data_IF_630274558284
#
_entry.id   IF_630274558284
#
_cell.length_a   1.000
_cell.length_b   1.000
_cell.length_c   1.000
_cell.angle_alpha   90.00
_cell.angle_beta   90.00
_cell.angle_gamma   90.00
#
_symmetry.space_group_name_H-M   'P 1'
#
loop_
_entity.id
_entity.type
_entity.pdbx_description
1 polymer ?
#
# COMPACT_ATOMS: atom_id res chain seq x y z
N UNK A 1 -6.42 25.10 -17.29
CA UNK A 1 -5.28 25.21 -16.59
C UNK A 1 -4.19 24.59 -17.24
N UNK A 2 -2.74 25.49 -17.59
CA UNK A 2 -1.14 25.07 -18.04
C UNK A 2 -0.86 24.02 -17.51
N UNK A 3 -0.30 22.87 -17.98
CA UNK A 3 0.32 21.97 -17.86
C UNK A 3 1.75 21.75 -18.66
N UNK A 4 2.59 22.33 -18.34
CA UNK A 4 3.37 22.43 -19.35
C UNK A 4 5.13 22.12 -18.91
N UNK A 5 6.12 21.64 -19.38
CA UNK A 5 7.71 22.05 -19.03
C UNK A 5 8.26 22.70 -20.37
N UNK A 6 8.82 23.83 -20.02
CA UNK A 6 9.50 24.39 -20.50
C UNK A 6 10.81 25.10 -20.52
N UNK A 7 11.54 24.76 -21.36
CA UNK A 7 13.16 25.05 -21.29
C UNK A 7 13.28 26.63 -21.70
N UNK A 8 14.10 26.95 -20.98
CA UNK A 8 14.26 28.90 -20.99
C UNK A 8 15.56 29.38 -21.95
N UNK A 9 16.64 28.27 -21.83
CA UNK A 9 17.38 28.26 -22.78
C UNK A 9 16.72 27.89 -23.91
N UNK A 10 16.55 27.36 -24.79
CA UNK A 10 15.56 26.81 -26.09
C UNK A 10 14.48 27.04 -26.43
N UNK A 11 13.61 27.30 -25.39
CA UNK A 11 12.33 27.65 -25.83
C UNK A 11 11.24 26.70 -26.29
N UNK A 12 11.77 25.12 -25.77
CA UNK A 12 11.42 24.08 -26.26
C UNK A 12 10.05 24.05 -25.45
N UNK A 13 8.82 24.06 -25.51
CA UNK A 13 7.40 23.89 -24.82
C UNK A 13 6.84 22.82 -24.95
N UNK A 14 6.82 21.22 -23.71
CA UNK A 14 5.73 20.18 -24.11
C UNK A 14 5.03 20.47 -22.73
N UNK A 15 4.00 20.59 -23.26
CA UNK A 15 2.79 20.34 -22.72
C UNK A 15 1.93 19.00 -22.33
N UNK A 16 1.07 18.47 -21.50
CA UNK A 16 0.00 17.40 -20.92
C UNK A 16 -1.20 17.95 -20.95
N UNK A 17 -2.14 17.41 -22.17
CA UNK A 17 -3.60 17.34 -21.49
C UNK A 17 -3.93 16.48 -20.63
N UNK A 18 -4.21 17.19 -19.81
CA UNK A 18 -5.32 16.81 -18.29
C UNK A 18 -6.63 16.36 -18.09
N UNK A 19 -7.44 16.00 -17.91
CA UNK A 19 -8.71 16.33 -17.83
C UNK A 19 -9.60 15.41 -16.51
N UNK A 20 -9.69 16.63 -15.75
CA UNK A 20 -9.89 16.62 -14.41
C UNK A 20 -11.38 17.04 -13.92
N UNK A 21 -12.09 16.16 -13.00
CA UNK A 21 -13.21 16.76 -12.54
C UNK A 21 -13.11 18.12 -12.15
N UNK A 22 -14.31 18.80 -12.52
CA UNK A 22 -14.26 20.37 -11.56
C UNK A 22 -14.65 19.69 -10.28
N UNK A 23 -13.60 20.02 -9.62
CA UNK A 23 -13.19 20.00 -8.51
C UNK A 23 -13.19 21.15 -7.26
N UNK A 24 -13.81 21.46 -6.18
CA UNK A 24 -14.15 22.41 -5.60
C UNK A 24 -12.82 22.88 -5.32
N UNK A 25 -11.84 21.51 -4.90
CA UNK A 25 -10.05 21.67 -4.33
C UNK A 25 -9.52 21.78 -5.07
N UNK A 26 -8.55 22.10 -6.40
CA UNK A 26 -7.35 22.24 -7.18
C UNK A 26 -6.12 22.46 -6.20
N UNK A 27 -5.21 22.39 -6.71
CA UNK A 27 -3.77 22.21 -6.37
C UNK A 27 -2.85 22.38 -7.86
N UNK A 28 -1.68 22.92 -7.20
CA UNK A 28 -0.50 22.84 -8.68
C UNK A 28 0.34 23.02 -7.89
N UNK A 29 1.41 22.52 -8.59
CA UNK A 29 2.77 22.49 -8.27
C UNK A 29 3.62 23.40 -9.66
N UNK A 30 4.85 24.11 -9.55
CA UNK A 30 5.38 24.72 -10.47
C UNK A 30 6.87 24.75 -9.76
N UNK A 31 7.62 23.96 -10.53
CA UNK A 31 8.79 23.50 -10.43
C UNK A 31 9.98 24.68 -11.46
N UNK A 32 10.62 25.54 -10.76
CA UNK A 32 11.73 26.50 -11.48
C UNK A 32 13.38 25.81 -11.14
N UNK A 33 14.01 25.71 -12.20
CA UNK A 33 15.31 25.70 -12.04
C UNK A 33 15.96 26.72 -12.47
N UNK A 34 17.31 27.21 -11.79
CA UNK A 34 18.01 27.88 -12.31
C UNK A 34 20.02 27.68 -12.15
N UNK A 35 20.32 28.09 -12.84
CA UNK A 35 21.61 28.01 -13.41
C UNK A 35 22.35 28.32 -12.08
N UNK A 36 23.09 28.06 -11.40
CA UNK A 36 23.79 28.75 -9.99
C UNK A 36 25.08 29.54 -10.38
N UNK A 37 25.57 29.53 -11.30
CA UNK A 37 26.75 30.52 -11.55
C UNK A 37 26.32 31.79 -11.93
N UNK A 38 24.88 31.59 -12.57
CA UNK A 38 24.80 32.72 -13.85
C UNK A 38 23.67 33.51 -12.87
N UNK A 39 22.38 32.79 -12.14
CA UNK A 39 21.22 32.89 -11.42
C UNK A 39 19.88 32.98 -12.54
N UNK A 40 20.13 32.80 -13.92
CA UNK A 40 18.86 32.61 -14.51
C UNK A 40 18.82 31.27 -14.73
N UNK A 41 17.15 31.07 -14.79
CA UNK A 41 16.43 30.22 -14.85
C UNK A 41 16.36 29.64 -16.26
N UNK A 42 16.49 28.30 -16.19
CA UNK A 42 16.82 27.42 -17.30
C UNK A 42 15.58 26.74 -17.39
N UNK A 43 15.06 26.15 -16.65
CA UNK A 43 13.81 25.04 -16.69
C UNK A 43 12.15 25.51 -15.75
N UNK A 44 11.14 25.75 -16.32
CA UNK A 44 9.81 26.14 -15.92
C UNK A 44 9.01 25.07 -15.84
N UNK A 45 8.44 23.95 -15.32
CA UNK A 45 7.52 23.25 -15.07
C UNK A 45 6.28 23.26 -14.56
N UNK A 46 5.19 23.24 -14.78
CA UNK A 46 4.07 23.93 -13.66
C UNK A 46 2.96 22.40 -14.46
N UNK A 47 2.34 22.58 -13.34
CA UNK A 47 0.93 21.27 -13.38
C UNK A 47 0.15 21.13 -12.25
N UNK A 48 -0.99 21.02 -12.30
CA UNK A 48 -1.99 20.46 -11.52
C UNK A 48 -1.88 19.21 -10.61
N UNK A 49 -2.12 19.14 -9.58
CA UNK A 49 -1.90 17.57 -9.30
C UNK A 49 -3.82 17.26 -9.05
N UNK A 50 -3.48 15.81 -8.68
CA UNK A 50 -4.71 14.82 -8.30
C UNK A 50 -4.89 15.02 -6.78
N UNK A 51 -5.76 15.23 -5.92
CA UNK A 51 -5.98 15.17 -4.27
C UNK A 51 -6.00 13.99 -4.16
N UNK A 52 -6.12 13.34 -3.01
CA UNK A 52 -6.47 11.88 -2.74
C UNK A 52 -7.66 11.96 -2.38
N UNK A 53 -8.38 10.90 -2.74
CA UNK A 53 -10.21 10.66 -2.39
C UNK A 53 -10.26 10.69 -0.87
N UNK A 54 -9.23 9.91 -0.20
CA UNK A 54 -9.29 9.52 0.98
C UNK A 54 -9.33 10.85 1.80
N UNK A 55 -8.95 12.03 1.47
CA UNK A 55 -8.78 13.24 2.45
C UNK A 55 -10.58 13.60 2.26
N UNK A 56 -11.49 13.90 1.00
CA UNK A 56 -12.35 14.69 1.52
C UNK A 56 -13.54 13.81 1.60
N UNK A 57 -13.35 12.17 2.10
CA UNK A 57 -13.89 11.13 3.05
C UNK A 57 -13.23 11.71 4.17
N UNK A 58 -12.34 11.73 4.93
CA UNK A 58 -12.11 12.07 6.28
C UNK A 58 -12.56 13.19 6.80
N UNK A 59 -12.18 14.17 5.74
CA UNK A 59 -12.78 15.86 6.15
C UNK A 59 -14.06 16.12 6.45
N UNK A 60 -15.26 14.99 5.39
CA UNK A 60 -16.38 14.89 5.74
C UNK A 60 -16.90 14.18 6.81
N UNK A 61 -16.24 13.06 7.06
CA UNK A 61 -17.03 12.44 8.25
C UNK A 61 -16.45 12.86 9.77
N UNK A 62 -14.90 13.61 10.08
CA UNK A 62 -14.64 14.00 11.10
C UNK A 62 -15.70 15.63 11.50
N UNK A 63 -15.72 15.82 10.23
CA UNK A 63 -16.72 17.56 10.68
C UNK A 63 -18.10 16.96 10.81
N UNK A 64 -19.09 16.64 10.09
CA UNK A 64 -19.90 15.64 10.03
C UNK A 64 -20.27 15.83 11.63
N UNK A 65 -19.42 14.64 11.77
CA UNK A 65 -19.69 14.09 13.18
C UNK A 65 -19.27 14.86 14.40
N UNK A 66 -18.66 16.11 14.06
CA UNK A 66 -18.73 17.20 14.95
C UNK A 66 -20.10 17.83 14.82
N UNK A 67 -20.61 18.01 13.80
CA UNK A 67 -22.09 18.90 13.76
C UNK A 67 -23.25 17.66 14.64
N UNK A 68 -22.92 16.92 15.17
CA UNK A 68 -24.21 16.17 15.32
C UNK A 68 -23.63 15.68 16.91
N UNK A 69 -22.96 16.20 17.88
CA UNK A 69 -22.10 16.39 19.06
C UNK A 69 -21.91 14.69 19.30
N UNK A 70 -21.32 13.64 18.42
CA UNK A 70 -20.65 12.47 18.74
C UNK A 70 -19.53 12.90 18.92
N UNK A 71 -19.06 12.25 19.77
CA UNK A 71 -17.33 12.10 20.01
C UNK A 71 -16.17 12.06 18.97
N UNK A 72 -14.90 12.73 19.11
CA UNK A 72 -14.55 12.96 18.17
C UNK A 72 -14.46 11.32 17.73
N UNK A 73 -14.62 10.89 16.30
CA UNK A 73 -14.15 10.29 15.90
C UNK A 73 -12.19 10.01 15.21
N UNK A 74 -11.35 9.72 16.82
CA UNK A 74 -10.08 9.10 16.69
C UNK A 74 -9.69 9.00 15.38
N UNK A 75 -9.44 9.80 13.96
CA UNK A 75 -9.07 9.68 13.02
C UNK A 75 -7.54 9.51 12.83
N UNK A 76 -6.59 8.78 13.71
CA UNK A 76 -5.52 8.85 13.91
C UNK A 76 -5.12 9.25 12.44
N UNK A 77 -5.36 9.83 11.66
CA UNK A 77 -4.57 9.97 10.20
C UNK A 77 -3.73 11.06 10.07
N UNK A 78 -2.65 10.98 10.63
CA UNK A 78 -1.76 12.43 10.76
C UNK A 78 -1.35 12.61 9.85
N UNK A 79 -1.72 13.83 8.99
CA UNK A 79 -0.83 14.64 7.93
C UNK A 79 -0.13 14.18 6.74
N UNK A 80 -1.15 14.16 5.68
CA UNK A 80 -0.96 13.82 4.73
C UNK A 80 -0.25 14.85 3.47
N UNK A 81 0.29 15.93 4.12
CA UNK A 81 0.43 17.31 3.04
C UNK A 81 1.89 17.51 4.37
N UNK A 82 2.51 16.56 4.89
CA UNK A 82 3.95 17.11 5.61
C UNK A 82 5.41 17.49 4.50
N UNK A 83 5.51 16.34 3.64
CA UNK A 83 6.32 16.49 3.00
C UNK A 83 6.17 16.44 1.72
N UNK A 84 7.25 16.98 1.08
CA UNK A 84 7.00 16.85 -0.68
C UNK A 84 7.87 16.34 -1.14
N UNK A 85 7.76 14.91 -2.23
CA UNK A 85 8.47 14.35 -2.56
C UNK A 85 8.75 13.86 -4.10
N UNK A 86 10.05 14.11 -4.46
CA UNK A 86 9.99 14.12 -6.29
C UNK A 86 10.52 12.49 -6.18
N UNK A 87 9.89 11.98 -7.31
CA UNK A 87 9.82 10.51 -7.71
C UNK A 87 10.36 10.35 -9.60
N UNK A 88 11.17 9.29 -9.62
CA UNK A 88 11.01 9.17 -11.17
C UNK A 88 9.48 8.35 -11.67
N UNK A 89 8.89 7.99 -11.10
CA UNK A 89 7.08 7.51 -11.31
C UNK A 89 6.71 7.89 -12.64
N UNK A 90 6.68 7.17 -13.49
CA UNK A 90 6.31 8.13 -14.90
C UNK A 90 4.83 7.18 -15.11
N UNK A 91 4.57 6.71 -14.29
CA UNK A 91 2.93 5.70 -14.45
C UNK A 91 1.53 6.86 -14.27
N UNK A 92 0.20 6.75 -14.62
CA UNK A 92 -0.60 8.06 -14.57
C UNK A 92 -0.87 8.07 -13.08
N UNK A 93 -1.73 9.34 -12.80
CA UNK A 93 -2.28 9.97 -11.22
C UNK A 93 -3.06 9.30 -11.07
N UNK A 94 -2.97 8.73 -9.60
CA UNK A 94 -4.20 7.88 -8.58
C UNK A 94 -4.63 8.45 -7.67
N UNK A 95 -5.98 9.01 -7.86
CA UNK A 95 -6.85 9.27 -6.49
C UNK A 95 -7.12 8.82 -5.49
N UNK A 96 -6.95 7.34 -5.44
CA UNK A 96 -6.66 6.35 -4.57
C UNK A 96 -5.25 6.03 -4.46
N UNK A 97 -4.28 6.40 -4.70
CA UNK A 97 -2.95 5.82 -4.54
C UNK A 97 -3.25 6.20 -2.72
N UNK A 98 -2.59 4.74 -2.64
CA UNK A 98 -2.47 4.09 -1.39
C UNK A 98 -0.60 4.15 -0.80
N UNK A 99 0.29 4.73 -1.60
CA UNK A 99 1.47 4.94 -1.17
C UNK A 99 2.50 5.67 -2.61
N UNK A 100 3.23 6.31 -2.21
CA UNK A 100 4.24 6.95 -2.84
C UNK A 100 5.41 6.22 -4.02
N UNK A 101 4.79 6.47 -5.36
CA UNK A 101 5.20 5.43 -6.28
C UNK A 101 6.52 5.58 -6.73
N UNK A 102 7.75 4.90 -7.32
CA UNK A 102 8.86 5.32 -8.18
C UNK A 102 9.87 5.18 -6.81
N UNK A 103 11.49 5.57 -6.90
CA UNK A 103 12.37 5.95 -6.75
C UNK A 103 12.24 7.70 -5.80
N UNK A 104 12.55 7.28 -4.71
CA UNK A 104 12.53 9.08 -4.21
C UNK A 104 13.87 9.64 -4.47
N UNK A 105 13.91 10.90 -5.70
CA UNK A 105 15.14 11.53 -6.03
C UNK A 105 15.42 12.84 -5.18
N UNK A 106 14.23 13.21 -3.89
CA UNK A 106 14.16 14.61 -3.38
C UNK A 106 12.90 14.42 -2.72
N UNK A 107 13.50 15.01 -1.62
CA UNK A 107 11.84 15.66 -0.37
C UNK A 107 12.42 16.89 0.20
N UNK A 108 11.21 17.23 0.79
CA UNK A 108 11.57 18.41 1.79
C UNK A 108 10.34 18.49 2.66
N UNK A 109 10.58 18.82 4.13
CA UNK A 109 9.92 19.10 4.76
C UNK A 109 8.93 20.01 5.25
N UNK A 110 7.91 20.69 5.28
CA UNK A 110 6.80 21.52 5.53
C UNK A 110 6.92 22.53 6.59
N UNK A 111 7.46 21.25 7.88
CA UNK A 111 7.64 22.02 8.71
C UNK A 111 8.61 22.92 9.44
N UNK A 112 9.57 22.21 9.15
CA UNK A 112 10.81 23.22 9.78
C UNK A 112 11.69 23.47 8.55
N UNK A 113 12.59 24.64 8.81
CA UNK A 113 13.76 24.68 7.87
C UNK A 113 14.61 23.73 7.91
N UNK A 114 15.77 23.14 6.74
CA UNK A 114 16.61 22.33 6.96
C UNK A 114 17.84 22.68 6.57
N UNK A 115 18.97 23.07 7.07
CA UNK A 115 20.37 23.16 7.01
C UNK A 115 21.45 22.09 7.26
N UNK A 116 21.82 20.82 6.31
CA UNK A 116 22.61 20.09 6.20
C UNK A 116 22.92 19.25 5.14
N UNK A 117 23.89 18.01 5.13
CA UNK A 117 24.32 17.55 3.85
C UNK A 117 23.74 16.81 3.38
N UNK A 118 22.30 16.26 3.62
CA UNK A 118 21.19 15.09 2.66
C UNK A 118 21.33 15.55 1.68
N UNK A 119 21.59 14.77 0.66
CA UNK A 119 22.21 14.84 -0.63
C UNK A 119 20.45 14.63 -1.64
N UNK A 120 19.24 14.46 -0.86
CA UNK A 120 18.19 14.21 -1.20
C UNK A 120 17.64 15.52 -0.83
N UNK A 121 17.81 15.84 0.47
CA UNK A 121 17.07 16.88 1.30
C UNK A 121 16.82 18.21 0.40
N UNK A 122 15.52 18.86 0.54
CA UNK A 122 15.15 20.47 0.38
C UNK A 122 14.75 21.14 1.74
N UNK A 123 14.81 22.48 1.71
CA UNK A 123 14.37 22.88 2.66
C UNK A 123 12.94 23.86 2.50
N UNK A 124 12.10 23.91 2.90
CA UNK A 124 11.41 24.71 2.97
C UNK A 124 11.72 26.61 3.01
N UNK A 125 11.24 27.74 2.19
CA UNK A 125 11.49 28.70 2.53
C UNK A 125 10.12 29.61 2.99
N UNK A 126 10.57 29.34 4.06
CA UNK A 126 9.40 29.86 4.98
C UNK A 126 8.45 31.50 4.47
N UNK A 127 9.57 32.44 4.43
CA UNK A 127 9.35 33.65 3.60
C UNK A 127 8.82 33.83 2.17
N UNK A 128 8.66 33.06 1.72
CA UNK A 128 7.97 33.01 -0.08
C UNK A 128 6.82 31.95 0.70
N UNK A 129 6.90 31.55 1.52
CA UNK A 129 5.63 30.73 1.94
C UNK A 129 4.30 31.56 2.45
N UNK A 130 3.12 31.28 2.35
CA UNK A 130 2.00 32.24 2.72
C UNK A 130 0.85 31.05 2.98
N UNK A 131 -0.24 31.72 3.54
CA UNK A 131 -1.45 31.10 4.01
C UNK A 131 -2.60 32.63 3.61
N UNK A 132 -3.25 31.80 3.15
CA UNK A 132 -4.86 32.74 3.28
C UNK A 132 -6.12 31.66 2.96
N UNK A 133 -6.66 33.23 3.46
CA UNK A 133 -8.32 32.28 3.46
C UNK A 133 -8.53 32.07 2.05
N UNK A 134 -8.50 30.23 2.37
CA UNK A 134 -8.94 29.41 0.81
C UNK A 134 -7.63 29.25 -0.06
N UNK A 135 -6.62 30.10 0.47
CA UNK A 135 -5.10 29.41 -0.42
C UNK A 135 -3.66 29.36 0.34
N UNK A 136 -3.54 28.13 0.18
CA UNK A 136 -2.16 27.49 0.99
C UNK A 136 -1.35 27.75 -0.23
N UNK A 137 -0.01 28.03 0.49
CA UNK A 137 1.21 28.36 -1.05
C UNK A 137 2.62 27.88 -0.01
N UNK A 138 3.19 26.64 -0.76
CA UNK A 138 4.31 26.31 0.38
C UNK A 138 5.33 26.32 -0.87
N UNK A 139 6.85 26.99 -0.68
CA UNK A 139 7.57 27.54 -1.21
C UNK A 139 8.81 26.03 -0.81
N UNK A 140 9.87 25.30 -1.61
CA UNK A 140 10.48 24.50 -1.19
C UNK A 140 12.00 24.69 -1.94
N UNK A 141 12.92 24.76 -1.87
CA UNK A 141 14.35 24.95 -1.66
C UNK A 141 15.21 23.54 -2.14
N UNK A 142 15.90 23.66 -3.04
CA UNK A 142 17.17 22.86 -3.15
C UNK A 142 18.61 23.30 -3.50
N UNK A 143 19.33 23.35 -2.85
CA UNK A 143 20.62 23.82 -2.75
C UNK A 143 21.34 23.23 -4.20
N UNK A 144 22.40 23.12 -4.93
CA UNK A 144 23.01 22.46 -5.43
C UNK A 144 23.55 21.22 -5.21
N UNK A 145 23.37 20.75 -4.10
CA UNK A 145 23.78 19.36 -3.66
C UNK A 145 22.90 18.83 -3.40
N UNK A 146 21.96 18.78 -3.35
CA UNK A 146 20.74 18.10 -3.11
C UNK A 146 19.91 17.52 -4.08
N UNK A 147 18.62 17.13 -4.05
CA UNK A 147 17.84 16.88 -4.77
C UNK A 147 18.15 16.32 -6.61
N UNK A 148 19.53 15.99 -6.71
CA UNK A 148 20.11 15.93 -8.02
C UNK A 148 19.73 14.29 -8.23
N UNK A 149 19.31 14.65 -9.40
CA UNK A 149 18.72 13.86 -10.68
C UNK A 149 17.44 13.66 -11.35
N UNK A 150 16.77 13.13 -11.93
CA UNK A 150 15.56 13.15 -12.97
C UNK A 150 14.32 12.29 -12.08
N UNK A 151 12.97 13.70 -11.91
CA UNK A 151 11.43 13.23 -11.29
C UNK A 151 11.13 13.16 -12.54
N UNK A 152 10.15 12.70 -12.32
CA UNK A 152 8.53 12.71 -13.41
C UNK A 152 7.34 13.07 -12.56
N UNK A 153 7.62 12.88 -11.42
CA UNK A 153 6.27 13.32 -10.02
C UNK A 153 6.30 13.83 -8.78
N UNK A 154 5.64 14.24 -8.80
CA UNK A 154 5.94 15.78 -7.38
C UNK A 154 4.68 14.41 -6.56
N UNK A 155 4.82 14.43 -5.22
CA UNK A 155 3.48 13.90 -4.04
C UNK A 155 3.32 14.58 -2.96
N UNK A 156 2.73 14.25 -2.12
CA UNK A 156 2.79 15.26 -0.66
C UNK A 156 2.47 13.44 0.18
N UNK A 157 3.40 13.67 0.93
CA UNK A 157 3.31 12.83 2.01
C UNK A 157 2.88 12.60 3.55
N UNK A 158 3.29 11.98 4.44
CA UNK A 158 3.07 11.70 6.02
C UNK A 158 4.20 12.10 6.78
N UNK A 159 4.33 12.58 7.96
CA UNK A 159 5.68 12.88 9.05
C UNK A 159 6.72 11.99 9.12
N UNK A 160 6.48 10.48 8.81
CA UNK A 160 7.54 9.60 9.18
C UNK A 160 7.86 8.75 7.94
N UNK A 161 8.34 9.34 6.46
CA UNK A 161 9.03 8.74 5.18
C UNK A 161 8.37 9.63 3.89
N UNK A 162 9.67 10.19 3.21
CA UNK A 162 9.45 10.23 2.00
C UNK A 162 9.58 8.70 1.13
N UNK A 163 9.84 7.48 2.08
CA UNK A 163 10.00 6.40 1.40
C UNK A 163 8.34 6.08 1.37
N UNK A 164 8.10 4.83 0.58
CA UNK A 164 6.72 4.18 0.64
C UNK A 164 6.56 3.29 1.58
N UNK A 165 6.21 4.11 2.89
CA UNK A 165 5.65 3.45 4.14
C UNK A 165 4.37 3.04 4.77
N UNK A 166 4.08 2.06 4.46
CA UNK A 166 2.36 1.31 4.77
C UNK A 166 2.20 1.48 6.56
N UNK A 167 2.10 1.93 7.05
CA UNK A 167 1.64 2.62 8.56
C UNK A 167 0.50 2.11 8.67
N UNK A 168 0.23 1.18 9.67
CA UNK A 168 -1.08 0.71 10.43
C UNK A 168 -1.46 0.98 12.43
N UNK A 169 -2.39 1.84 12.00
CA UNK A 169 -2.97 2.26 13.28
C UNK A 169 -3.65 0.99 14.01
N UNK A 170 -3.41 0.65 15.06
CA UNK A 170 -4.39 -0.46 15.93
C UNK A 170 -5.57 -0.22 16.51
N UNK A 171 -6.91 -0.52 15.88
CA UNK A 171 -7.99 0.31 16.26
C UNK A 171 -8.45 -0.70 17.53
N UNK A 172 -8.89 -1.89 17.01
CA UNK A 172 -9.10 -2.96 17.93
C UNK A 172 -8.82 -4.18 17.96
N UNK A 173 -9.28 -5.27 19.04
CA UNK A 173 -8.75 -6.88 18.49
C UNK A 173 -9.33 -7.32 19.65
N UNK A 174 -9.76 -8.84 19.56
CA UNK A 174 -10.13 -9.96 20.17
C UNK A 174 -9.87 -11.14 20.22
N UNK A 175 -9.65 -11.68 21.84
CA UNK A 175 -9.34 -13.27 22.06
C UNK A 175 -9.93 -13.95 21.36
N UNK A 176 -10.11 -15.19 20.43
CA UNK A 176 -11.21 -16.25 20.58
C UNK A 176 -10.44 -17.78 21.27
N UNK A 177 -11.03 -18.38 21.64
CA UNK A 177 -10.39 -19.54 22.02
C UNK A 177 -10.09 -20.48 21.19
N UNK A 178 -9.14 -21.55 20.78
CA UNK A 178 -9.00 -21.89 19.76
C UNK A 178 -7.94 -22.81 18.93
N UNK A 179 -7.42 -23.81 18.99
CA UNK A 179 -6.00 -24.40 18.80
C UNK A 179 -6.12 -23.94 17.59
N UNK A 180 -5.67 -23.17 16.88
CA UNK A 180 -5.15 -22.79 15.19
C UNK A 180 -4.15 -22.43 15.18
N UNK A 181 -3.24 -23.07 14.23
CA UNK A 181 -1.98 -22.71 13.91
C UNK A 181 -1.47 -21.16 13.64
N UNK A 182 -0.53 -20.68 14.03
CA UNK A 182 -0.36 -19.17 13.29
C UNK A 182 0.32 -19.46 11.86
N UNK A 183 0.64 -20.83 11.55
CA UNK A 183 1.02 -20.80 10.34
C UNK A 183 -0.64 -20.58 8.60
N UNK A 184 -1.66 -21.09 9.00
CA UNK A 184 -3.32 -21.19 8.33
C UNK A 184 -2.90 -19.77 7.73
N UNK A 185 -3.86 -19.92 6.54
CA UNK A 185 -4.22 -18.63 5.95
C UNK A 185 -5.71 -18.29 6.79
N UNK A 186 -6.10 -16.95 6.51
CA UNK A 186 -7.36 -16.90 6.51
C UNK A 186 -7.96 -15.76 5.34
N UNK A 187 -9.24 -15.75 4.89
CA UNK A 187 -9.46 -14.38 3.91
C UNK A 187 -10.82 -13.86 4.23
N UNK A 188 -11.20 -12.97 3.73
CA UNK A 188 -12.99 -12.29 3.76
C UNK A 188 -13.18 -12.63 2.43
N UNK A 189 -14.30 -13.26 2.92
CA UNK A 189 -15.18 -13.67 2.09
C UNK A 189 -16.30 -12.97 1.38
N UNK A 190 -17.00 -13.30 0.56
CA UNK A 190 -18.11 -12.42 0.15
C UNK A 190 -19.20 -12.39 0.89
N UNK A 191 -19.35 -12.84 1.92
CA UNK A 191 -20.41 -12.49 3.12
C UNK A 191 -19.99 -11.53 4.13
N UNK A 192 -18.73 -10.99 3.44
CA UNK A 192 -17.52 -10.46 4.56
C UNK A 192 -17.17 -11.24 5.48
N UNK A 193 -17.49 -12.35 5.67
CA UNK A 193 -17.46 -13.17 6.94
C UNK A 193 -15.74 -13.52 6.75
N UNK A 194 -15.09 -13.76 7.78
CA UNK A 194 -13.81 -14.63 7.70
C UNK A 194 -13.44 -16.01 8.18
N UNK A 195 -12.26 -17.01 7.29
CA UNK A 195 -12.46 -17.99 7.10
C UNK A 195 -11.29 -18.27 7.36
N UNK A 196 -11.20 -19.61 8.93
CA UNK A 196 -10.17 -20.09 9.10
C UNK A 196 -9.89 -21.49 9.01
N UNK A 197 -9.06 -21.85 8.22
CA UNK A 197 -9.00 -23.60 8.41
C UNK A 197 -8.13 -24.06 9.29
N UNK A 198 -8.70 -25.47 9.93
CA UNK A 198 -8.56 -25.56 11.24
C UNK A 198 -7.41 -26.83 11.49
N UNK A 199 -6.85 -27.23 10.36
CA UNK A 199 -5.81 -28.51 10.10
C UNK A 199 -6.96 -29.95 10.14
N UNK A 200 -8.14 -29.78 9.50
CA UNK A 200 -8.84 -30.87 9.63
C UNK A 200 -9.62 -30.23 8.38
N UNK A 201 -10.37 -31.18 7.40
CA UNK A 201 -11.73 -30.77 6.55
C UNK A 201 -12.55 -29.73 7.14
N UNK A 202 -12.40 -29.39 8.30
CA UNK A 202 -13.50 -28.04 8.82
C UNK A 202 -12.85 -26.69 8.82
N UNK A 203 -13.49 -25.57 8.33
CA UNK A 203 -13.11 -24.92 8.38
C UNK A 203 -13.85 -23.63 9.37
N UNK A 204 -13.85 -22.39 10.10
CA UNK A 204 -14.81 -21.28 11.01
C UNK A 204 -14.65 -20.56 9.92
N UNK A 205 -16.05 -20.35 9.93
CA UNK A 205 -16.69 -19.42 9.49
C UNK A 205 -17.17 -18.10 10.23
N UNK A 206 -16.86 -16.81 10.39
CA UNK A 206 -16.90 -15.68 11.13
C UNK A 206 -17.39 -14.60 10.58
N UNK A 207 -18.70 -14.48 10.91
CA UNK A 207 -18.87 -12.79 10.20
C UNK A 207 -18.87 -11.93 11.39
N UNK A 208 -18.70 -10.65 11.54
CA UNK A 208 -18.24 -9.61 11.84
C UNK A 208 -19.46 -8.90 12.15
N UNK A 209 -20.20 -8.43 13.56
CA UNK A 209 -21.42 -7.87 14.06
C UNK A 209 -20.73 -6.51 13.50
N UNK A 210 -21.87 -5.28 13.79
CA UNK A 210 -21.24 -4.15 13.55
C UNK A 210 -23.01 -3.58 14.33
N UNK A 211 -22.52 -3.28 16.05
CA UNK A 211 -23.34 -2.22 16.57
C UNK A 211 -23.07 -1.03 16.52
N UNK A 212 -23.79 -0.11 15.78
CA UNK A 212 -23.97 1.31 15.28
C UNK A 212 -22.87 1.40 14.84
N UNK A 213 -22.54 2.79 13.84
CA UNK A 213 -21.24 3.21 13.77
C UNK A 213 -20.35 3.73 14.25
N UNK A 214 -20.17 2.96 15.23
CA UNK A 214 -18.53 3.08 16.29
C UNK A 214 -17.94 2.00 15.61
N UNK A 215 -16.59 1.91 15.10
CA UNK A 215 -15.37 1.21 15.20
C UNK A 215 -16.04 -0.10 15.35
N UNK A 216 -15.78 -1.23 14.02
CA UNK A 216 -16.26 -2.44 13.90
C UNK A 216 -16.10 -3.47 15.29
N UNK A 217 -17.20 -3.51 16.12
CA UNK A 217 -17.19 -3.47 17.14
C UNK A 217 -16.21 -5.23 17.78
N UNK A 218 -15.74 -5.44 18.20
CA UNK A 218 -15.21 -6.73 19.16
C UNK A 218 -16.06 -7.58 18.12
N UNK A 219 -15.42 -8.46 17.47
CA UNK A 219 -16.23 -9.95 17.05
C UNK A 219 -17.23 -9.98 18.20
N UNK A 220 -18.42 -10.26 18.19
CA UNK A 220 -19.11 -9.77 19.44
C UNK A 220 -19.58 -11.51 19.92
N UNK A 221 -19.36 -12.11 21.36
CA UNK A 221 -19.69 -13.36 21.54
C UNK A 221 -19.68 -14.66 20.46
N UNK A 222 -18.82 -14.70 19.74
CA UNK A 222 -18.71 -15.62 18.26
C UNK A 222 -20.02 -16.64 18.56
N UNK A 223 -21.01 -16.94 17.90
CA UNK A 223 -21.79 -18.01 17.49
C UNK A 223 -20.16 -18.35 16.18
N UNK A 224 -19.56 -19.89 16.29
CA UNK A 224 -18.91 -20.27 15.83
C UNK A 224 -19.68 -21.05 14.56
N UNK A 225 -19.58 -20.87 13.85
CA UNK A 225 -20.46 -21.69 12.18
C UNK A 225 -18.84 -22.60 12.18
N UNK A 226 -19.23 -23.51 11.72
CA UNK A 226 -17.84 -24.33 11.31
C UNK A 226 -18.56 -24.99 10.02
N UNK A 227 -18.10 -25.23 9.26
CA UNK A 227 -17.93 -25.79 8.11
C UNK A 227 -17.40 -26.92 7.19
N UNK A 228 -17.69 -28.44 7.54
CA UNK A 228 -17.22 -29.20 7.47
C UNK A 228 -17.03 -29.21 5.36
N UNK A 229 -15.93 -29.56 5.13
CA UNK A 229 -15.12 -29.45 3.73
C UNK A 229 -14.14 -30.80 3.37
N UNK A 230 -14.20 -32.10 4.46
CA UNK A 230 -13.80 -33.40 4.33
C UNK A 230 -13.98 -33.81 2.86
N UNK A 231 -15.14 -33.47 2.36
CA UNK A 231 -15.08 -34.18 0.73
C UNK A 231 -14.03 -33.52 0.04
N UNK A 232 -13.96 -32.38 0.10
CA UNK A 232 -12.53 -31.74 -0.25
C UNK A 232 -10.99 -31.86 -0.38
N UNK A 233 -10.92 -31.85 0.88
CA UNK A 233 -9.69 -32.35 1.53
C UNK A 233 -9.56 -33.02 2.94
N UNK A 234 -9.35 -33.85 3.76
CA UNK A 234 -9.83 -34.16 4.94
C UNK A 234 -8.51 -32.76 5.98
N UNK A 235 -7.27 -32.19 5.33
CA UNK A 235 -6.59 -31.47 6.08
C UNK A 235 -6.68 -30.21 5.02
N UNK A 236 -7.20 -29.00 5.06
CA UNK A 236 -7.33 -28.19 4.81
C UNK A 236 -6.39 -27.12 5.50
N UNK A 237 -5.30 -26.29 4.84
CA UNK A 237 -4.33 -26.09 5.46
C UNK A 237 -4.16 -24.20 4.72
N UNK A 238 -4.91 -23.69 4.04
CA UNK A 238 -4.89 -22.50 3.22
C UNK A 238 -5.89 -22.40 2.64
N UNK A 239 -6.90 -20.96 2.24
CA UNK A 239 -7.75 -20.46 2.36
C UNK A 239 -7.60 -19.10 1.65
N UNK A 240 -8.37 -18.80 0.34
CA UNK A 240 -8.16 -17.11 -0.04
C UNK A 240 -9.71 -16.95 -0.92
N UNK A 241 -10.17 -15.86 -0.77
CA UNK A 241 -11.08 -14.94 -1.66
C UNK A 241 -10.76 -14.53 -2.89
N UNK A 242 -10.83 -14.55 -4.28
CA UNK A 242 -10.57 -13.40 -5.14
C UNK A 242 -11.65 -12.70 -5.27
N UNK A 243 -12.77 -12.57 -4.98
CA UNK A 243 -13.85 -11.35 -5.60
C UNK A 243 -14.96 -12.75 -5.95
N UNK A 244 -14.81 -13.57 -6.35
CA UNK A 244 -15.59 -14.61 -7.45
C UNK A 244 -16.10 -15.95 -6.81
N UNK A 245 -14.54 -16.36 -6.62
CA UNK A 245 -14.37 -17.91 -6.20
C UNK A 245 -13.85 -18.07 -4.88
N UNK A 246 -13.87 -19.06 -4.08
CA UNK A 246 -12.63 -19.62 -3.26
C UNK A 246 -11.65 -20.09 -3.73
N UNK A 247 -10.36 -20.21 -3.23
CA UNK A 247 -9.12 -21.28 -3.81
C UNK A 247 -8.70 -21.69 -2.40
N UNK A 248 -8.45 -22.76 -2.42
CA UNK A 248 -8.44 -23.58 -0.78
C UNK A 248 -7.15 -25.09 -1.53
N UNK A 249 -6.39 -24.85 0.01
CA UNK A 249 -5.25 -26.24 -0.24
C UNK A 249 -5.79 -26.93 0.32
N UNK A 250 -5.18 -28.14 -0.21
CA UNK A 250 -5.90 -29.20 0.37
C UNK A 250 -4.59 -30.20 0.91
N UNK A 251 -4.02 -30.37 2.07
CA UNK A 251 -2.54 -30.97 2.12
C UNK A 251 -2.35 -32.57 2.56
N UNK A 252 -3.70 -32.94 2.73
CA UNK A 252 -3.61 -34.49 2.47
C UNK A 252 -3.64 -34.70 0.95
N UNK A 253 -4.12 -34.26 -0.18
CA UNK A 253 -4.17 -34.66 -1.38
C UNK A 253 -2.70 -33.73 -1.92
N UNK A 254 -2.36 -32.70 -1.55
CA UNK A 254 -1.42 -32.21 -1.86
C UNK A 254 -2.08 -31.44 -3.16
N UNK A 255 -3.23 -30.08 -3.47
CA UNK A 255 -3.82 -29.79 -4.45
C UNK A 255 -4.50 -28.65 -4.33
N UNK A 256 -4.56 -27.66 -5.33
CA UNK A 256 -5.33 -26.39 -4.97
C UNK A 256 -7.12 -26.61 -5.57
N UNK A 257 -7.70 -25.99 -4.92
CA UNK A 257 -9.15 -26.32 -5.33
C UNK A 257 -9.26 -25.13 -5.49
N UNK A 258 -10.43 -24.77 -7.01
CA UNK A 258 -11.03 -22.85 -7.08
C UNK A 258 -12.44 -23.73 -6.98
N UNK A 259 -13.21 -23.22 -5.83
CA UNK A 259 -14.52 -23.21 -5.71
C UNK A 259 -15.38 -22.19 -5.86
N UNK A 260 -16.13 -22.33 -6.14
CA UNK A 260 -17.68 -21.18 -6.22
C UNK A 260 -17.90 -20.68 -4.64
N UNK A 261 -18.51 -19.81 -4.60
CA UNK A 261 -19.32 -19.20 -3.08
C UNK A 261 -19.69 -20.53 -2.12
N UNK A 262 -20.47 -21.34 -2.66
CA UNK A 262 -20.60 -22.50 -1.96
C UNK A 262 -19.68 -23.76 -1.50
N UNK A 263 -18.78 -23.46 -1.91
CA UNK A 263 -17.14 -24.40 -1.50
C UNK A 263 -17.67 -25.34 -2.94
N UNK A 264 -18.40 -25.40 -3.61
CA UNK A 264 -18.36 -26.69 -5.03
C UNK A 264 -17.45 -26.79 -5.73
N UNK A 265 -16.61 -27.92 -5.72
CA UNK A 265 -15.22 -27.72 -6.47
C UNK A 265 -15.04 -27.54 -8.11
N UNK A 266 -14.79 -26.17 -8.86
CA UNK A 266 -15.27 -26.12 -10.31
C UNK A 266 -13.72 -26.50 -11.13
N UNK A 267 -12.70 -26.60 -10.03
CA UNK A 267 -11.27 -27.03 -10.94
C UNK A 267 -10.14 -27.10 -9.54
N UNK A 268 -9.53 -28.66 -10.01
CA UNK A 268 -8.36 -28.18 -8.93
C UNK A 268 -6.73 -28.74 -9.82
N UNK A 269 -5.58 -28.96 -9.31
CA UNK A 269 -4.75 -28.51 -9.49
C UNK A 269 -3.52 -29.04 -8.62
N UNK A 270 -2.17 -29.81 -8.83
CA UNK A 270 -1.30 -29.92 -8.05
C UNK A 270 -0.26 -28.86 -7.60
N UNK A 271 -0.55 -29.11 -6.25
CA UNK A 271 0.54 -27.90 -5.82
C UNK A 271 2.27 -27.95 -6.08
N UNK A 272 3.14 -27.22 -5.77
CA UNK A 272 4.83 -27.61 -6.19
C UNK A 272 4.69 -28.09 -4.87
N UNK A 273 6.34 -29.03 -5.84
CA UNK A 273 7.26 -29.79 -4.77
C UNK A 273 7.44 -29.13 -2.79
N UNK A 274 7.28 -29.84 -1.79
CA UNK A 274 8.01 -29.05 -0.85
C UNK A 274 8.96 -29.45 0.38
N UNK A 275 9.82 -28.75 0.82
CA UNK A 275 10.99 -29.30 1.28
C UNK A 275 10.94 -29.97 2.62
N UNK A 276 9.74 -29.68 3.71
CA UNK A 276 9.75 -30.18 5.07
C UNK A 276 7.79 -29.54 5.14
N UNK A 277 7.47 -30.65 5.64
CA UNK A 277 6.06 -30.72 6.03
C UNK A 277 5.22 -29.34 5.65
N UNK A 278 4.57 -29.49 4.21
CA UNK A 278 4.15 -28.82 3.10
C UNK A 278 3.62 -27.05 4.01
N UNK A 279 4.44 -27.03 4.60
CA UNK A 279 3.93 -25.49 5.35
C UNK A 279 4.23 -24.36 4.64
N UNK A 280 4.37 -23.83 3.69
CA UNK A 280 4.55 -23.32 2.55
C UNK A 280 3.08 -23.06 1.44
N UNK A 281 2.87 -24.13 1.26
CA UNK A 281 1.86 -24.25 0.32
C UNK A 281 0.62 -23.66 0.63
N UNK A 282 0.30 -23.58 1.76
CA UNK A 282 -0.76 -22.35 1.91
C UNK A 282 -0.66 -21.06 1.72
N UNK A 283 0.57 -20.82 1.21
CA UNK A 283 0.61 -19.30 0.74
C UNK A 283 0.74 -19.43 -0.20
N UNK A 284 -0.46 -19.02 -0.60
CA UNK A 284 -1.32 -18.69 -2.10
C UNK A 284 -1.71 -17.53 -1.78
N UNK A 285 -2.43 -16.58 -3.18
CA UNK A 285 -3.33 -15.66 -3.71
C UNK A 285 -3.37 -15.34 -5.00
N UNK A 286 -4.60 -14.33 -5.66
CA UNK A 286 -4.73 -14.39 -7.31
C UNK A 286 -4.91 -13.03 -6.98
N UNK A 287 -4.87 -12.45 -8.63
CA UNK A 287 -4.37 -11.19 -8.72
C UNK A 287 -4.84 -10.89 -10.53
N UNK A 288 -5.75 -10.43 -10.86
CA UNK A 288 -6.05 -10.28 -11.92
C UNK A 288 -6.58 -11.21 -12.70
N UNK A 289 -7.24 -12.39 -12.53
CA UNK A 289 -7.08 -13.94 -13.32
C UNK A 289 -6.08 -14.93 -13.18
N UNK A 290 -4.97 -14.49 -12.08
CA UNK A 290 -3.71 -15.25 -12.53
C UNK A 290 -4.21 -15.45 -10.51
N UNK A 291 -3.19 -16.96 -10.21
CA UNK A 291 -2.73 -17.42 -9.48
C UNK A 291 -1.34 -17.90 -9.01
N UNK A 292 -1.07 -17.20 -7.88
CA UNK A 292 0.24 -17.14 -7.50
C UNK A 292 0.28 -18.14 -6.17
N UNK A 293 1.57 -18.46 -5.76
CA UNK A 293 1.75 -19.46 -5.09
C UNK A 293 3.07 -19.28 -4.40
N UNK A 294 3.57 -19.27 -3.36
CA UNK A 294 5.29 -19.32 -2.49
C UNK A 294 5.47 -20.85 -1.82
N UNK A 295 6.41 -21.33 -2.33
CA UNK A 295 6.89 -22.91 -1.39
C UNK A 295 8.40 -22.63 -1.56
N UNK A 296 8.49 -23.19 -0.21
CA UNK A 296 9.83 -23.81 0.08
C UNK A 296 10.07 -24.81 -0.33
N UNK A 297 11.06 -25.66 -1.22
CA UNK A 297 11.23 -26.78 -1.98
C UNK A 297 12.42 -27.43 -1.45
N UNK A 298 13.47 -26.30 -0.75
CA UNK A 298 14.78 -27.31 -0.05
C UNK A 298 14.73 -26.39 0.92
N UNK A 299 15.64 -26.17 1.98
CA UNK A 299 16.34 -25.34 3.39
C UNK A 299 16.47 -23.76 2.10
N UNK A 300 17.55 -23.89 1.37
CA UNK A 300 18.28 -23.25 -0.08
C UNK A 300 17.29 -23.16 -1.01
N UNK A 301 16.13 -23.48 -1.39
CA UNK A 301 15.39 -23.33 -2.26
C UNK A 301 13.84 -22.82 -2.19
N UNK A 302 13.59 -21.85 -2.93
CA UNK A 302 12.27 -21.06 -2.97
C UNK A 302 11.68 -20.70 -3.98
N UNK A 303 10.27 -20.98 -4.17
CA UNK A 303 9.91 -21.13 -5.60
C UNK A 303 8.50 -19.82 -5.44
N UNK A 304 8.61 -19.13 -6.34
CA UNK A 304 7.09 -17.95 -6.68
C UNK A 304 6.97 -18.73 -7.66
N UNK A 305 5.51 -19.22 -8.15
CA UNK A 305 5.22 -19.44 -8.93
C UNK A 305 3.57 -19.00 -9.43
N UNK A 306 3.65 -18.46 -11.06
CA UNK A 306 2.49 -17.95 -11.50
C UNK A 306 1.76 -19.19 -11.91
N UNK A 307 0.41 -19.05 -11.98
CA UNK A 307 -0.62 -20.14 -13.04
C UNK A 307 -1.52 -19.27 -13.69
N UNK A 308 -2.36 -19.90 -14.59
CA UNK A 308 -3.27 -19.20 -15.14
C UNK A 308 -4.32 -19.25 -14.01
N UNK A 309 -5.75 -18.91 -14.71
CA UNK A 309 -7.24 -19.17 -13.74
C UNK A 309 -7.40 -21.03 -14.07
N UNK A 310 -6.81 -21.40 -14.97
CA UNK A 310 -7.24 -22.53 -14.79
C UNK A 310 -5.89 -23.69 -14.73
N UNK A 311 -5.34 -23.17 -13.75
CA UNK A 311 -4.33 -24.23 -12.86
C UNK A 311 -2.82 -24.73 -13.63
N UNK A 312 -2.87 -24.24 -14.76
CA UNK A 312 -1.56 -24.12 -15.83
C UNK A 312 0.09 -23.33 -15.37
N UNK A 313 0.82 -24.01 -15.01
CA UNK A 313 1.82 -22.88 -14.73
C UNK A 313 2.15 -22.03 -15.76
N UNK A 314 2.84 -20.94 -15.81
CA UNK A 314 3.28 -19.98 -16.50
C UNK A 314 4.19 -19.32 -16.56
N UNK A 315 4.62 -19.34 -15.25
CA UNK A 315 6.07 -19.16 -14.81
C UNK A 315 6.30 -19.66 -12.99
N UNK A 316 7.73 -19.54 -13.18
CA UNK A 316 8.33 -20.19 -11.96
C UNK A 316 9.79 -19.26 -11.56
N UNK A 317 10.02 -18.49 -10.63
CA UNK A 317 11.22 -18.00 -10.18
C UNK A 317 11.91 -18.63 -9.29
N UNK A 318 13.06 -18.75 -9.16
CA UNK A 318 13.53 -18.50 -7.89
C UNK A 318 14.00 -17.57 -7.27
N UNK A 319 13.84 -17.38 -5.83
CA UNK A 319 13.87 -16.41 -4.88
C UNK A 319 15.19 -16.79 -4.72
N UNK A 320 15.51 -17.76 -3.96
CA UNK A 320 17.19 -18.21 -3.15
C UNK A 320 18.64 -17.40 -4.06
N UNK A 321 18.65 -16.54 -3.55
CA UNK A 321 19.96 -16.44 -3.92
C UNK A 321 20.07 -14.47 -4.53
N UNK A 322 18.61 -14.33 -4.67
CA UNK A 322 18.08 -12.64 -5.13
C UNK A 322 19.24 -11.87 -4.11
N UNK A 323 19.45 -10.60 -4.85
CA UNK A 323 20.12 -9.64 -3.66
C UNK A 323 19.26 -9.19 -2.86
N UNK A 324 19.48 -9.88 -1.38
CA UNK A 324 18.83 -9.07 -0.21
C UNK A 324 17.53 -10.11 0.41
N UNK A 325 17.63 -11.36 -0.52
CA UNK A 325 16.27 -12.25 0.03
C UNK A 325 17.64 -13.80 0.69
N UNK A 326 17.40 -13.59 1.55
CA UNK A 326 18.51 -14.92 2.50
C UNK A 326 17.58 -15.51 2.98
N UNK A 327 16.44 -16.05 3.45
CA UNK A 327 15.31 -16.33 4.15
C UNK A 327 14.07 -15.88 4.06
N UNK A 328 13.32 -16.35 2.65
CA UNK A 328 12.08 -15.44 2.99
C UNK A 328 10.71 -16.59 4.58
N UNK A 329 9.69 -15.98 4.87
CA UNK A 329 9.51 -16.44 5.99
C UNK A 329 7.80 -16.22 5.34
N UNK A 330 7.46 -15.50 5.30
CA UNK A 330 5.83 -15.71 5.10
C UNK A 330 5.60 -14.51 3.65
N UNK A 331 4.40 -15.02 2.96
CA UNK A 331 3.51 -13.81 2.13
C UNK A 331 2.83 -13.09 2.88
N UNK A 332 2.28 -11.98 2.45
CA UNK A 332 1.47 -11.09 3.19
C UNK A 332 0.65 -10.20 1.85
N UNK A 333 -0.52 -10.15 1.40
CA UNK A 333 -1.41 -9.52 0.48
C UNK A 333 -1.77 -8.17 0.77
N UNK A 334 -1.44 -7.15 0.08
CA UNK A 334 -1.95 -5.70 0.76
C UNK A 334 -3.31 -5.42 -0.37
N UNK A 335 -4.03 -6.05 -0.33
CA UNK A 335 -5.67 -5.99 -0.96
C UNK A 335 -5.33 -6.06 -2.79
N UNK A 336 -5.98 -5.57 -2.99
CA UNK A 336 -6.05 -5.17 -4.76
C UNK A 336 -4.92 -4.14 -5.34
N UNK A 337 -4.04 -3.80 -4.33
CA UNK A 337 -2.82 -2.60 -4.47
C UNK A 337 -1.75 -3.72 -5.12
N UNK A 338 -1.57 -4.35 -6.34
CA UNK A 338 -0.31 -4.32 -6.86
C UNK A 338 0.28 -5.01 -6.26
N UNK A 339 0.61 -5.75 -4.85
CA UNK A 339 1.80 -6.19 -4.39
C UNK A 339 1.95 -7.08 -3.45
N UNK A 340 3.08 -7.83 -3.33
CA UNK A 340 3.24 -9.38 -2.39
C UNK A 340 4.25 -8.82 -1.45
N UNK A 341 4.01 -8.54 -0.48
CA UNK A 341 4.80 -8.43 0.85
C UNK A 341 5.34 -9.66 0.97
N UNK A 342 6.91 -10.36 1.30
CA UNK A 342 7.58 -10.97 2.05
C UNK A 342 8.16 -10.24 3.12
N UNK A 343 7.62 -11.22 4.54
CA UNK A 343 8.56 -10.83 6.20
C UNK A 343 9.98 -12.06 5.56
N UNK A 344 10.81 -11.45 5.86
CA UNK A 344 12.16 -12.35 6.53
C UNK A 344 12.05 -11.96 8.25
N UNK A 345 12.55 -12.84 8.77
CA UNK A 345 12.56 -12.82 10.37
C UNK A 345 14.17 -11.98 10.44
N UNK A 346 12.99 -10.71 11.11
CA UNK A 346 14.32 -9.14 10.85
C UNK A 346 14.27 -8.09 10.02
N UNK A 347 12.86 -8.21 9.56
CA UNK A 347 12.80 -7.20 8.15
C UNK A 347 13.50 -7.12 7.36
N UNK A 348 13.57 -7.02 6.01
CA UNK A 348 12.71 -5.08 5.41
C UNK A 348 12.45 -5.71 3.83
N UNK A 349 11.88 -6.47 3.45
CA UNK A 349 11.81 -5.96 1.94
C UNK A 349 10.15 -6.73 1.26
N UNK A 350 9.94 -6.10 1.12
CA UNK A 350 8.75 -5.82 -0.25
C UNK A 350 9.24 -5.78 -1.64
N UNK A 351 8.55 -6.95 -2.32
CA UNK A 351 8.66 -7.15 -3.53
C UNK A 351 6.94 -6.71 -4.36
N UNK A 352 7.31 -5.53 -4.68
CA UNK A 352 5.56 -5.21 -5.92
C UNK A 352 5.87 -6.25 -6.84
N UNK A 353 4.91 -6.69 -7.39
CA UNK A 353 4.85 -7.42 -8.25
C UNK A 353 3.77 -6.78 -9.55
N UNK A 354 4.35 -6.09 -10.50
CA UNK A 354 2.98 -5.66 -11.51
C UNK A 354 1.89 -6.33 -12.31
N UNK A 355 1.63 -5.95 -12.90
CA UNK A 355 0.35 -6.61 -13.64
C UNK A 355 0.17 -7.66 -14.41
N UNK A 356 1.64 -7.85 -14.76
CA UNK A 356 2.08 -8.96 -15.38
C UNK A 356 2.76 -10.24 -14.83
N UNK A 357 2.77 -9.88 -13.46
CA UNK A 357 3.83 -11.15 -12.40
C UNK A 357 4.98 -10.62 -12.54
N UNK A 358 5.94 -10.06 -13.14
CA UNK A 358 7.10 -8.99 -13.48
C UNK A 358 7.15 -8.13 -12.33
N UNK A 359 8.29 -8.31 -11.34
CA UNK A 359 8.75 -7.88 -10.81
C UNK A 359 9.14 -6.74 -10.48
N UNK A 360 8.57 -5.54 -9.79
CA UNK A 360 8.94 -4.18 -9.85
C UNK A 360 9.98 -3.64 -8.09
N UNK A 361 10.88 -4.24 -8.25
CA UNK A 361 11.92 -3.63 -7.13
C UNK A 361 11.85 -4.84 -5.97
N UNK A 362 12.64 -4.73 -5.43
CA UNK A 362 13.56 -5.16 -4.27
C UNK A 362 13.71 -3.56 -3.13
N UNK A 363 13.88 -4.38 -1.86
CA UNK A 363 13.62 -3.41 -0.70
C UNK A 363 13.69 -1.73 -0.76
N UNK A 364 12.14 -1.68 0.34
CA UNK A 364 12.01 -0.49 0.98
C UNK A 364 12.16 -0.92 2.09
N UNK A 365 13.11 -0.33 3.08
CA UNK A 365 12.91 -0.52 5.17
C UNK A 365 11.45 -0.09 5.04
N UNK A 366 10.77 -1.36 5.55
CA UNK A 366 10.04 -1.35 6.50
C UNK A 366 10.02 -0.55 7.83
N UNK A 367 9.15 0.06 8.32
CA UNK A 367 9.89 0.75 9.74
C UNK A 367 9.83 -0.88 11.02
N UNK A 368 10.72 -0.59 11.71
CA UNK A 368 10.67 -1.23 13.01
C UNK A 368 9.67 -1.51 13.90
N UNK A 369 8.65 -0.33 13.98
CA UNK A 369 7.30 -0.75 14.31
C UNK A 369 6.27 -1.65 14.21
N UNK A 370 6.73 -2.08 12.95
CA UNK A 370 6.18 -3.60 12.19
C UNK A 370 6.94 -4.83 13.16
N UNK A 371 8.19 -4.25 14.01
CA UNK A 371 8.52 -5.56 14.60
C UNK A 371 8.37 -5.59 16.19
N UNK A 372 7.43 -5.22 16.36
CA UNK A 372 6.58 -5.55 17.66
C UNK A 372 6.33 -7.07 17.73
N UNK A 373 6.25 -8.02 18.62
CA UNK A 373 6.51 -9.69 18.23
C UNK A 373 5.25 -9.99 17.92
N UNK A 374 3.91 -9.00 17.95
CA UNK A 374 2.64 -8.96 16.88
C UNK A 374 2.76 -8.77 15.50
N UNK A 375 3.75 -8.93 15.01
CA UNK A 375 3.59 -8.92 13.53
C UNK A 375 4.36 -9.48 12.83
N UNK A 376 5.18 -10.70 13.62
CA UNK A 376 6.25 -11.44 12.85
C UNK A 376 5.63 -12.75 12.30
N UNK A 377 4.36 -13.08 12.00
CA UNK A 377 3.98 -14.49 11.32
C UNK A 377 1.84 -13.89 10.78
N UNK A 378 1.52 -13.03 10.49
CA UNK A 378 0.27 -12.76 10.69
C UNK A 378 -0.39 -12.47 9.17
N UNK A 379 -0.90 -13.03 8.81
CA UNK A 379 -1.67 -12.98 7.44
C UNK A 379 -2.84 -11.50 7.93
N UNK A 380 -2.63 -10.76 6.81
CA UNK A 380 -3.14 -9.39 6.44
C UNK A 380 -4.36 -9.40 5.38
N UNK A 381 -5.75 -9.14 5.73
CA UNK A 381 -6.43 -9.25 5.06
C UNK A 381 -6.97 -7.26 4.46
N UNK A 382 -7.36 -7.55 3.34
CA UNK A 382 -7.80 -6.35 2.85
C UNK A 382 -9.84 -5.99 2.86
N UNK A 383 -10.41 -5.59 3.64
CA UNK A 383 -11.68 -5.26 3.33
C UNK A 383 -11.78 -4.06 2.45
N UNK A 384 -11.74 -4.54 1.07
CA UNK A 384 -11.45 -2.88 0.55
C UNK A 384 -13.25 -1.89 0.50
N UNK A 385 -14.14 -2.84 1.21
CA UNK A 385 -15.16 -1.95 1.41
C UNK A 385 -14.92 -0.77 2.38
N UNK A 386 -14.10 -1.30 3.17
CA UNK A 386 -14.58 0.00 4.27
C UNK A 386 -12.74 0.26 4.52
N UNK A 387 -11.97 0.00 3.60
CA UNK A 387 -10.40 0.31 3.86
C UNK A 387 -9.90 -0.19 5.20
N UNK A 388 -10.06 -1.12 5.57
CA UNK A 388 -9.81 -1.49 6.63
C UNK A 388 -8.93 -2.83 6.65
N UNK A 389 -7.93 -2.79 7.58
CA UNK A 389 -7.01 -4.33 6.88
C UNK A 389 -7.08 -4.96 8.16
N UNK A 390 -7.41 -6.49 8.34
CA UNK A 390 -7.40 -7.41 9.48
C UNK A 390 -6.10 -8.23 9.70
N UNK A 391 -6.03 -8.91 10.74
CA UNK A 391 -5.07 -9.61 10.67
C UNK A 391 -4.92 -10.80 12.14
N UNK A 392 -4.39 -11.47 12.32
CA UNK A 392 -4.21 -12.54 13.33
C UNK A 392 -3.00 -12.90 13.97
N UNK A 393 -3.35 -13.02 15.32
CA UNK A 393 -2.35 -13.09 16.87
C UNK A 393 -3.10 -14.30 16.81
N UNK A 394 -1.83 -15.64 17.44
CA UNK A 394 -2.09 -16.44 18.02
C UNK A 394 -1.00 -15.95 19.26
N UNK A 395 -1.77 -16.59 20.23
CA UNK A 395 -0.96 -16.82 21.65
C UNK A 395 -1.49 -18.26 22.45
N UNK A 396 -0.38 -19.26 22.50
CA UNK A 396 -0.75 -20.55 23.25
C UNK A 396 -1.99 -21.42 22.41
N UNK A 397 -3.29 -21.19 23.43
CA UNK A 397 -4.63 -21.78 23.03
C UNK A 397 -5.88 -20.74 22.51
N UNK A 398 -5.32 -19.61 21.99
CA UNK A 398 -6.28 -18.80 21.68
C UNK A 398 -5.82 -17.85 20.27
N UNK A 399 -6.32 -16.89 19.31
CA UNK A 399 -6.07 -16.43 18.49
C UNK A 399 -6.24 -14.94 18.61
N UNK A 400 -6.22 -14.30 18.91
CA UNK A 400 -7.01 -12.66 18.29
C UNK A 400 -7.14 -12.28 16.69
N UNK A 401 -8.25 -12.05 16.53
CA UNK A 401 -8.25 -11.10 15.30
C UNK A 401 -8.12 -9.73 15.38
N UNK A 402 -7.47 -8.68 15.00
CA UNK A 402 -7.60 -7.50 15.44
C UNK A 402 -7.90 -6.65 13.64
N UNK A 403 -7.73 -5.27 13.76
CA UNK A 403 -7.77 -4.92 12.62
C UNK A 403 -7.25 -3.44 12.74
N UNK A 404 -6.63 -2.83 11.83
CA UNK A 404 -5.54 -1.95 11.19
C UNK A 404 -6.03 -0.77 10.33
N UNK A 405 -6.08 0.26 10.39
CA UNK A 405 -5.88 1.31 9.41
C UNK A 405 -4.69 1.60 8.77
N UNK A 406 -4.63 1.65 7.46
CA UNK A 406 -3.58 2.79 6.87
C UNK A 406 -3.40 3.71 7.95
N UNK A 407 -2.43 4.29 8.23
CA UNK A 407 -2.40 5.83 9.04
C UNK A 407 -1.77 6.55 8.18
N UNK A 408 -0.84 6.21 6.87
CA UNK A 408 -0.82 7.28 5.63
C UNK A 408 -1.03 7.20 4.50
N UNK A 409 -1.33 7.81 3.73
CA UNK A 409 -2.30 8.02 2.29
C UNK A 409 -0.86 9.31 1.78
N UNK A 410 -0.68 9.61 0.58
CA UNK A 410 -0.29 10.34 -0.09
C UNK A 410 -1.18 11.27 -0.42
N UNK A 411 -1.25 13.08 0.60
CA UNK A 411 -2.17 13.75 0.38
C UNK A 411 -2.56 14.30 -1.05
N UNK A 412 -1.40 14.12 -1.91
CA UNK A 412 -1.53 14.75 -3.28
C UNK A 412 -0.73 13.91 -4.36
N UNK A 413 -0.50 13.79 -5.80
CA UNK A 413 0.12 13.50 -6.39
C UNK A 413 -0.13 13.94 -8.12
N UNK A 414 1.03 14.37 -8.45
CA UNK A 414 1.11 15.53 -9.29
C UNK A 414 2.13 14.90 -10.36
N UNK A 415 1.54 14.49 -11.65
CA UNK A 415 2.57 14.21 -12.86
C UNK A 415 2.78 15.66 -13.50
N UNK A 416 4.05 15.26 -14.06
CA UNK A 416 4.99 16.34 -15.13
C UNK A 416 4.93 15.93 -16.65
N UNK A 417 4.55 17.52 -17.47
CA UNK A 417 3.99 16.81 -19.15
C UNK A 417 5.55 16.20 -19.15
N UNK A 418 6.95 16.49 -19.10
CA UNK A 418 8.24 15.88 -19.17
C UNK A 418 8.88 15.37 -18.37
N UNK A 419 10.46 14.78 -17.74
CA UNK A 419 10.50 14.58 -16.92
C UNK A 419 11.52 15.80 -16.86
N UNK A 420 11.96 16.11 -15.79
CA UNK A 420 12.59 17.32 -14.82
C UNK A 420 14.05 16.94 -14.57
N UNK A 421 15.32 17.43 -14.96
CA UNK A 421 16.21 16.63 -14.41
C UNK A 421 17.44 18.13 -13.63
N UNK A 422 17.60 18.33 -12.40
CA UNK A 422 18.70 18.99 -11.88
C UNK A 422 20.12 18.34 -11.46
N UNK A 423 20.77 19.10 -11.65
CA UNK A 423 22.18 18.76 -11.43
C UNK A 423 22.80 19.70 -10.44
N UNK A 424 23.95 19.06 -10.04
CA UNK A 424 25.14 20.18 -9.28
C UNK A 424 25.31 21.48 -9.53
N UNK A 425 24.82 21.77 -10.80
CA UNK A 425 25.22 23.17 -11.42
C UNK A 425 23.70 24.17 -11.13
N UNK A 426 22.87 23.58 -10.41
CA UNK A 426 21.50 23.93 -10.30
C UNK A 426 21.01 24.32 -8.85
N UNK A 427 20.42 25.06 -8.68
CA UNK A 427 19.35 25.33 -7.45
C UNK A 427 18.10 24.97 -8.12
N UNK A 428 17.36 24.52 -7.40
CA UNK A 428 15.51 24.48 -7.83
C UNK A 428 14.55 24.67 -6.96
N UNK A 429 13.81 25.09 -7.22
CA UNK A 429 12.63 25.79 -6.20
C UNK A 429 11.52 25.15 -6.31
N UNK A 430 10.72 24.39 -5.56
CA UNK A 430 9.02 23.83 -6.43
C UNK A 430 8.13 24.80 -5.09
N UNK A 431 7.29 25.27 -5.85
CA UNK A 431 6.17 25.97 -5.04
C UNK A 431 4.85 25.24 -5.00
N UNK A 432 4.31 25.01 -4.29
CA UNK A 432 3.02 24.53 -4.16
C UNK A 432 1.87 25.14 -3.74
N UNK A 433 0.58 25.12 -4.66
CA UNK A 433 -0.60 26.02 -4.47
C UNK A 433 -1.57 25.29 -4.10
N UNK A 434 -2.39 25.24 -2.96
CA UNK A 434 -3.56 24.67 -2.95
C UNK A 434 -4.71 26.43 -3.02
N UNK A 435 -5.84 26.00 -3.49
CA UNK A 435 -6.73 26.36 -3.81
C UNK A 435 -8.74 25.94 -3.46
N UNK A 436 -8.29 26.35 -2.48
CA UNK A 436 -10.06 25.73 -2.20
C UNK A 436 -11.01 26.92 -2.27
N UNK A 437 -12.25 26.77 -3.47
CA UNK A 437 -13.10 27.22 -3.87
C UNK A 437 -14.27 27.25 -2.11
N UNK A 438 -14.17 28.13 -1.46
CA UNK A 438 -15.29 28.37 0.14
C UNK A 438 -16.46 28.71 -0.49
N UNK A 439 -17.40 28.25 -0.22
CA UNK A 439 -18.89 28.65 -0.08
C UNK A 439 -19.01 30.25 0.24
N UNK A 440 -19.52 31.51 -0.47
CA UNK A 440 -19.53 32.86 0.43
C UNK A 440 -20.66 32.77 1.24
N UNK A 441 -20.28 32.77 2.55
CA UNK A 441 -21.30 32.84 3.61
C UNK A 441 -22.38 34.15 3.44
#
# INVERSE_FOLDING_TARGET
MSNFVKNCETGELITLQKSKPDFTVKGKALVELFNERTGKKVLEAETENVINNVLAKDGFISGFDSLFGWNQHGTTRRSMFQNIVLTNYTGPEDPDAFYVKGDTIGWAAKMDGYIGSDVKRGTINVAESSRDYGEYKFVFDWPTHSGNGTFNSIWWAGVNGYEPQIDFHYLSGNSISGTNTPTYRTCIGPKYAVYVPQNTGIIIVKTPNYDGMITPTTFSSHSSDTLDLTYIDTKIQGIWWDGEFFWVYGDTNRKYYKCDESFSVLLEFDAPPAASSAASRYNFTTCKGKFFTYTQEASDDWSFRRYSYQGVVESVFNLYGQEGITAPSTMHIVGDAKCLIFHEANLRKIALVDENGVTLKFAVDANAQATNNYLNNRSLLYDRKRNIYYGRYAYSTSYSHFYFQPTWYPGAQTLLASPVTKTNSNTMKVTYTFKVELPQF
#
